data_IF_889237391998
#
_entry.id   IF_889237391998
#
_cell.length_a   1.000
_cell.length_b   1.000
_cell.length_c   1.000
_cell.angle_alpha   90.00
_cell.angle_beta   90.00
_cell.angle_gamma   90.00
#
_symmetry.space_group_name_H-M   'P 1'
#
loop_
_entity.id
_entity.type
_entity.pdbx_description
1 polymer ?
#
# COMPACT_ATOMS: atom_id res chain seq x y z
N UNK A 1 -48.08 -130.60 43.41
CA UNK A 1 -48.38 -129.64 42.04
C UNK A 1 -48.11 -128.56 42.79
N UNK A 2 -47.49 -127.79 43.78
CA UNK A 2 -47.82 -126.67 44.22
C UNK A 2 -46.22 -125.98 43.63
N UNK A 3 -44.99 -126.10 43.97
CA UNK A 3 -43.31 -125.52 43.68
C UNK A 3 -43.78 -125.20 42.63
N UNK A 4 -44.19 -125.32 40.71
CA UNK A 4 -43.94 -124.62 39.84
C UNK A 4 -44.63 -123.53 39.90
N UNK A 5 -45.50 -123.11 40.92
CA UNK A 5 -46.34 -121.67 40.57
C UNK A 5 -45.33 -120.67 41.15
N UNK A 6 -44.87 -120.88 42.68
CA UNK A 6 -43.56 -119.61 42.81
C UNK A 6 -42.88 -119.16 42.08
N UNK A 7 -42.13 -120.31 41.49
CA UNK A 7 -40.79 -120.51 40.68
C UNK A 7 -41.06 -119.59 39.54
N UNK A 8 -42.32 -119.69 38.36
CA UNK A 8 -43.34 -118.62 37.69
C UNK A 8 -42.98 -117.35 38.40
N UNK A 9 -43.99 -117.08 39.38
CA UNK A 9 -44.70 -115.99 39.93
C UNK A 9 -43.52 -114.72 40.51
N UNK A 10 -41.90 -115.70 41.07
CA UNK A 10 -41.05 -115.03 41.57
C UNK A 10 -40.68 -114.48 39.75
N UNK A 11 -40.34 -115.28 39.33
CA UNK A 11 -39.68 -114.50 38.03
C UNK A 11 -40.56 -113.78 37.26
N UNK A 12 -41.52 -113.83 37.04
CA UNK A 12 -42.49 -112.73 36.54
C UNK A 12 -42.47 -111.30 37.34
N UNK A 13 -42.15 -111.40 38.72
CA UNK A 13 -42.11 -110.33 39.42
C UNK A 13 -40.65 -109.78 39.11
N UNK A 14 -39.11 -110.73 39.11
CA UNK A 14 -38.41 -109.66 38.95
C UNK A 14 -38.15 -109.37 36.99
N UNK A 15 -39.09 -109.76 36.35
CA UNK A 15 -39.60 -109.20 35.06
C UNK A 15 -40.16 -107.49 35.25
N UNK A 16 -40.99 -107.87 36.23
CA UNK A 16 -42.03 -106.57 36.68
C UNK A 16 -40.81 -105.74 36.75
N UNK A 17 -39.83 -105.72 38.13
CA UNK A 17 -39.08 -104.75 38.64
C UNK A 17 -38.01 -104.39 37.75
N UNK A 18 -37.39 -105.29 37.03
CA UNK A 18 -36.67 -105.13 36.16
C UNK A 18 -37.26 -103.46 35.13
N UNK A 19 -38.10 -104.10 34.39
CA UNK A 19 -39.14 -102.94 33.27
C UNK A 19 -39.62 -101.80 34.37
N UNK A 20 -39.83 -101.48 35.55
CA UNK A 20 -40.02 -100.70 36.61
C UNK A 20 -38.57 -99.82 36.60
N UNK A 21 -37.59 -100.67 36.99
CA UNK A 21 -36.20 -99.90 37.20
C UNK A 21 -36.02 -99.47 35.61
N UNK A 22 -35.73 -99.76 34.72
CA UNK A 22 -36.09 -99.54 33.00
C UNK A 22 -36.44 -98.33 33.07
N UNK A 23 -38.04 -98.26 33.24
CA UNK A 23 -38.78 -96.98 33.16
C UNK A 23 -38.64 -95.78 34.20
N UNK A 24 -38.01 -96.09 34.98
CA UNK A 24 -37.74 -94.58 35.91
C UNK A 24 -36.32 -94.29 35.60
N UNK A 25 -35.37 -94.93 35.14
CA UNK A 25 -34.38 -94.59 34.69
C UNK A 25 -34.49 -93.83 33.66
N UNK A 26 -35.18 -94.49 32.33
CA UNK A 26 -35.82 -93.76 30.91
C UNK A 26 -36.53 -92.23 31.42
N UNK A 27 -37.46 -92.03 32.57
CA UNK A 27 -37.71 -90.70 33.05
C UNK A 27 -36.85 -90.05 33.18
N UNK A 28 -35.61 -90.31 34.40
CA UNK A 28 -34.78 -89.67 35.03
C UNK A 28 -33.86 -89.15 33.59
N UNK A 29 -33.42 -89.98 32.46
CA UNK A 29 -32.63 -89.54 31.77
C UNK A 29 -33.56 -87.78 30.82
N UNK A 30 -34.61 -88.53 30.70
CA UNK A 30 -35.75 -87.62 29.95
C UNK A 30 -35.89 -86.61 30.30
N UNK A 31 -35.98 -86.51 32.11
CA UNK A 31 -36.31 -85.17 33.12
C UNK A 31 -34.87 -84.30 32.94
N UNK A 32 -33.33 -85.12 32.59
CA UNK A 32 -32.35 -84.70 32.64
C UNK A 32 -31.62 -83.75 31.30
N UNK A 33 -32.59 -84.34 30.23
CA UNK A 33 -32.42 -83.39 29.05
C UNK A 33 -33.27 -82.58 28.76
N UNK A 34 -34.47 -82.78 29.43
CA UNK A 34 -35.38 -81.39 29.57
C UNK A 34 -34.82 -80.70 30.23
N UNK A 35 -34.05 -80.42 31.25
CA UNK A 35 -33.41 -79.62 31.77
C UNK A 35 -32.39 -78.63 31.07
N UNK A 36 -31.82 -79.72 30.59
CA UNK A 36 -30.07 -79.14 29.44
C UNK A 36 -31.18 -78.42 28.55
N UNK A 37 -32.26 -78.89 27.56
CA UNK A 37 -32.61 -77.91 26.99
C UNK A 37 -33.59 -76.57 27.10
N UNK A 38 -33.73 -76.95 28.60
CA UNK A 38 -34.64 -75.52 29.21
C UNK A 38 -33.93 -74.62 29.64
N UNK A 39 -32.40 -74.87 29.99
CA UNK A 39 -31.26 -74.20 30.15
C UNK A 39 -30.63 -73.76 28.66
N UNK A 40 -30.26 -74.43 27.88
CA UNK A 40 -29.92 -74.14 26.31
C UNK A 40 -30.92 -72.91 25.63
N UNK A 41 -31.95 -72.89 25.94
CA UNK A 41 -33.33 -72.42 25.76
C UNK A 41 -33.10 -71.00 26.00
N UNK A 42 -33.14 -71.06 27.58
CA UNK A 42 -32.84 -69.71 28.61
C UNK A 42 -31.79 -68.77 27.89
N UNK A 43 -30.16 -69.76 27.89
CA UNK A 43 -28.99 -69.02 27.16
C UNK A 43 -29.52 -68.25 25.76
N UNK A 44 -30.16 -69.11 25.28
CA UNK A 44 -30.37 -68.30 23.78
C UNK A 44 -31.68 -67.17 23.87
N UNK A 45 -31.81 -67.67 24.26
CA UNK A 45 -33.62 -66.53 24.71
C UNK A 45 -32.88 -65.26 25.65
N UNK A 46 -31.68 -64.84 26.26
CA UNK A 46 -30.87 -63.85 26.89
C UNK A 46 -29.65 -63.44 25.31
N UNK A 47 -29.89 -64.25 24.62
CA UNK A 47 -28.65 -64.18 23.55
C UNK A 47 -29.16 -63.69 22.47
N UNK A 48 -30.45 -63.55 21.96
CA UNK A 48 -31.23 -62.92 21.49
C UNK A 48 -31.63 -61.29 21.86
N UNK A 49 -32.04 -61.51 23.45
CA UNK A 49 -32.00 -60.38 23.74
C UNK A 49 -31.37 -58.95 24.15
N UNK A 50 -29.85 -60.20 24.27
CA UNK A 50 -28.72 -59.01 23.77
C UNK A 50 -28.75 -58.10 22.65
N UNK A 51 -28.80 -58.86 21.62
CA UNK A 51 -28.89 -58.63 20.05
C UNK A 51 -30.15 -57.90 19.69
N UNK A 52 -30.81 -57.97 20.50
CA UNK A 52 -32.31 -57.34 20.21
C UNK A 52 -31.33 -55.38 20.85
N UNK A 53 -31.12 -55.85 22.03
CA UNK A 53 -30.97 -54.13 22.70
C UNK A 53 -29.34 -53.79 21.68
N UNK A 54 -28.70 -54.39 21.29
CA UNK A 54 -27.57 -53.55 20.57
C UNK A 54 -28.45 -53.26 18.97
N UNK A 55 -28.63 -54.16 18.44
CA UNK A 55 -29.86 -53.60 17.23
C UNK A 55 -30.72 -52.19 17.61
N UNK A 56 -31.24 -52.09 18.93
CA UNK A 56 -31.63 -50.59 19.36
C UNK A 56 -30.62 -49.75 19.44
N UNK A 57 -29.96 -49.81 20.31
CA UNK A 57 -28.77 -48.67 20.13
C UNK A 57 -28.03 -48.08 19.01
N UNK A 58 -27.70 -49.08 17.73
CA UNK A 58 -27.42 -48.81 16.66
C UNK A 58 -28.78 -47.87 15.66
N UNK A 59 -29.92 -48.40 16.34
CA UNK A 59 -31.34 -48.17 15.61
C UNK A 59 -31.59 -46.26 15.93
N UNK A 60 -31.19 -46.55 17.29
CA UNK A 60 -31.20 -44.67 18.37
C UNK A 60 -29.66 -43.53 17.40
N UNK A 61 -28.63 -44.65 17.77
CA UNK A 61 -27.39 -43.78 16.80
C UNK A 61 -27.73 -43.23 15.47
N UNK A 62 -28.05 -44.38 14.72
CA UNK A 62 -28.52 -44.09 13.05
C UNK A 62 -29.52 -42.78 13.18
N UNK A 63 -30.90 -42.97 14.20
CA UNK A 63 -31.57 -41.83 14.23
C UNK A 63 -31.18 -40.66 14.18
N UNK A 64 -30.19 -40.32 15.85
CA UNK A 64 -29.49 -39.48 15.64
C UNK A 64 -28.72 -38.53 14.64
N UNK A 65 -28.18 -39.54 14.15
CA UNK A 65 -27.42 -39.25 12.78
C UNK A 65 -28.49 -38.15 11.83
N UNK A 66 -29.52 -39.20 11.40
CA UNK A 66 -30.56 -38.96 10.54
C UNK A 66 -30.56 -37.14 10.85
N UNK A 67 -31.88 -36.94 12.31
CA UNK A 67 -31.81 -35.94 12.75
C UNK A 67 -30.68 -34.91 12.48
N UNK A 68 -29.21 -35.22 12.78
CA UNK A 68 -28.32 -33.99 12.18
C UNK A 68 -28.00 -33.63 11.10
N UNK A 69 -28.39 -34.53 10.22
CA UNK A 69 -28.14 -34.61 8.73
C UNK A 69 -29.71 -33.94 8.19
N UNK A 70 -30.81 -33.98 8.40
CA UNK A 70 -31.63 -33.07 8.12
C UNK A 70 -31.45 -31.88 8.77
N UNK A 71 -30.99 -31.40 9.89
CA UNK A 71 -30.71 -30.13 10.50
C UNK A 71 -30.06 -29.17 9.51
N UNK A 72 -28.58 -30.20 9.06
CA UNK A 72 -27.84 -29.58 8.15
C UNK A 72 -28.14 -28.99 6.84
N UNK A 73 -29.10 -30.06 5.91
CA UNK A 73 -29.89 -29.88 5.24
C UNK A 73 -31.08 -28.53 4.88
N UNK A 74 -31.51 -28.33 6.29
CA UNK A 74 -32.27 -27.25 6.31
C UNK A 74 -31.26 -26.42 6.07
N UNK A 75 -30.52 -26.15 7.26
CA UNK A 75 -29.58 -24.79 7.15
C UNK A 75 -29.04 -24.56 5.75
N UNK A 76 -28.73 -25.27 5.25
CA UNK A 76 -27.87 -25.07 3.47
C UNK A 76 -28.88 -25.07 2.71
N UNK A 77 -30.62 -25.41 2.61
CA UNK A 77 -31.67 -24.63 2.17
C UNK A 77 -32.05 -23.29 2.90
N UNK A 78 -32.00 -22.70 3.74
CA UNK A 78 -32.02 -21.58 4.30
C UNK A 78 -30.85 -20.50 4.05
N UNK A 79 -29.57 -20.97 3.42
CA UNK A 79 -28.31 -20.11 3.02
C UNK A 79 -28.44 -19.97 1.51
N UNK A 80 -29.18 -20.88 0.59
CA UNK A 80 -29.49 -20.99 -0.83
C UNK A 80 -30.27 -19.77 -0.81
N UNK A 81 -31.35 -19.91 0.22
CA UNK A 81 -32.76 -18.78 -0.30
C UNK A 81 -32.09 -17.45 -0.21
N UNK A 82 -30.97 -17.59 0.96
CA UNK A 82 -30.83 -16.16 1.42
C UNK A 82 -29.70 -15.43 0.37
N UNK A 83 -29.09 -16.56 -0.24
CA UNK A 83 -28.22 -16.33 -1.38
C UNK A 83 -28.77 -15.82 -2.58
N UNK A 84 -30.01 -16.66 -3.28
CA UNK A 84 -31.02 -16.11 -4.45
C UNK A 84 -31.66 -15.05 -4.46
N UNK A 85 -32.23 -14.65 -2.89
CA UNK A 85 -32.62 -12.81 -2.93
C UNK A 85 -31.71 -12.16 -2.79
N UNK A 86 -29.87 -12.36 -2.09
CA UNK A 86 -29.19 -11.17 -2.67
C UNK A 86 -28.96 -11.35 -4.28
N UNK A 87 -28.70 -12.58 -4.96
CA UNK A 87 -28.69 -12.12 -6.86
C UNK A 87 -29.77 -11.78 -6.94
N UNK A 88 -31.18 -11.95 -6.50
CA UNK A 88 -32.04 -11.42 -7.24
C UNK A 88 -31.97 -9.62 -7.15
N UNK A 89 -31.87 -9.26 -5.96
CA UNK A 89 -31.31 -7.77 -5.50
C UNK A 89 -29.99 -7.45 -6.29
N UNK A 90 -29.69 -8.33 -6.79
CA UNK A 90 -28.05 -7.67 -7.21
C UNK A 90 -28.34 -6.97 -8.56
N UNK A 91 -27.41 -5.40 -9.03
CA UNK A 91 -28.25 -4.67 -9.99
C UNK A 91 -27.65 -5.16 -11.25
N UNK A 92 -28.55 -5.43 -12.18
CA UNK A 92 -28.51 -6.09 -13.44
C UNK A 92 -27.52 -5.34 -13.98
N UNK A 93 -26.67 -6.44 -15.24
CA UNK A 93 -25.92 -5.68 -16.59
C UNK A 93 -26.09 -4.61 -16.99
N UNK A 94 -27.78 -4.19 -17.17
CA UNK A 94 -28.33 -3.24 -17.53
C UNK A 94 -28.09 -1.88 -16.72
N UNK A 95 -28.31 -2.03 -15.45
CA UNK A 95 -28.30 -0.74 -14.70
C UNK A 95 -27.06 -0.77 -13.92
N UNK A 96 -25.87 -1.65 -14.34
CA UNK A 96 -24.87 -1.27 -14.02
C UNK A 96 -24.20 -0.52 -15.23
N UNK A 97 -24.24 -1.31 -16.49
CA UNK A 97 -24.18 -0.43 -18.25
C UNK A 97 -24.61 0.82 -17.78
N UNK A 98 -25.62 1.71 -17.35
CA UNK A 98 -26.34 3.07 -17.16
C UNK A 98 -25.53 3.55 -16.31
N UNK A 99 -25.15 2.49 -14.86
CA UNK A 99 -24.42 3.68 -13.81
C UNK A 99 -22.99 3.89 -14.41
N UNK A 100 -22.68 3.41 -15.03
CA UNK A 100 -21.44 3.27 -15.99
C UNK A 100 -20.94 4.92 -16.42
N UNK A 101 -22.26 4.42 -17.93
CA UNK A 101 -22.80 5.67 -18.61
C UNK A 101 -23.12 7.17 -18.01
N UNK A 102 -23.49 6.90 -16.57
CA UNK A 102 -23.67 8.19 -15.82
C UNK A 102 -22.13 8.34 -15.52
N UNK A 103 -21.26 7.83 -15.02
CA UNK A 103 -20.12 7.76 -14.14
C UNK A 103 -18.58 8.58 -15.54
N UNK A 104 -19.01 7.85 -16.66
CA UNK A 104 -18.67 8.30 -17.88
C UNK A 104 -18.54 9.88 -18.07
N UNK A 105 -19.77 9.82 -18.36
CA UNK A 105 -20.66 11.61 -18.53
C UNK A 105 -19.88 12.11 -17.39
N UNK A 106 -19.72 11.98 -16.12
CA UNK A 106 -19.51 13.06 -15.32
C UNK A 106 -17.58 12.96 -15.10
N UNK A 107 -17.22 11.86 -15.51
CA UNK A 107 -15.69 11.66 -15.53
C UNK A 107 -15.69 13.06 -17.37
N UNK A 108 -15.78 13.35 -17.59
CA UNK A 108 -16.10 13.78 -19.19
C UNK A 108 -16.25 15.08 -18.77
N UNK A 109 -17.25 16.26 -17.93
CA UNK A 109 -17.80 16.97 -17.70
C UNK A 109 -16.35 17.60 -16.61
N UNK A 110 -15.78 16.32 -15.57
CA UNK A 110 -14.67 17.08 -14.97
C UNK A 110 -13.29 17.06 -15.48
N UNK A 111 -13.04 16.55 -16.58
CA UNK A 111 -11.95 16.74 -17.63
C UNK A 111 -12.40 17.86 -18.34
N UNK A 112 -13.26 18.43 -18.64
CA UNK A 112 -13.87 19.91 -19.50
C UNK A 112 -13.75 20.80 -18.37
N UNK A 113 -14.07 20.48 -16.85
CA UNK A 113 -13.97 21.67 -15.92
C UNK A 113 -12.46 21.48 -15.66
N UNK A 114 -11.74 20.59 -15.86
CA UNK A 114 -10.48 20.79 -15.03
C UNK A 114 -9.83 21.56 -16.40
N UNK A 115 -9.80 21.22 -17.39
CA UNK A 115 -9.09 22.13 -19.24
C UNK A 115 -9.76 23.44 -18.66
N UNK A 116 -10.85 23.90 -18.15
CA UNK A 116 -11.12 25.35 -18.32
C UNK A 116 -10.84 25.84 -17.04
N UNK A 117 -10.10 25.30 -15.67
CA UNK A 117 -9.49 25.99 -14.54
C UNK A 117 -7.99 26.05 -15.04
N UNK A 118 -6.97 24.89 -16.01
CA UNK A 118 -6.40 25.38 -16.37
C UNK A 118 -6.52 26.53 -17.36
N UNK A 119 -7.44 26.93 -18.06
CA UNK A 119 -7.14 28.14 -18.55
C UNK A 119 -7.39 29.50 -17.82
N UNK A 120 -8.67 29.09 -17.11
CA UNK A 120 -8.69 30.31 -15.63
C UNK A 120 -7.20 30.95 -15.30
N UNK A 121 -6.20 29.96 -14.97
CA UNK A 121 -4.86 29.91 -14.07
C UNK A 121 -3.80 30.08 -15.35
N UNK A 122 -4.12 30.34 -16.55
CA UNK A 122 -3.65 31.23 -17.65
C UNK A 122 -3.95 32.09 -17.52
N UNK A 123 -5.08 32.70 -17.56
CA UNK A 123 -5.98 34.27 -17.50
C UNK A 123 -5.07 34.81 -16.29
N UNK A 124 -5.38 34.22 -15.20
CA UNK A 124 -4.63 34.86 -13.71
C UNK A 124 -2.90 34.97 -14.16
N UNK A 125 -2.48 34.45 -14.58
CA UNK A 125 -0.78 34.76 -15.11
C UNK A 125 -0.88 35.57 -16.50
N UNK A 126 -2.03 35.90 -16.92
CA UNK A 126 -1.63 37.21 -17.85
C UNK A 126 -2.30 38.72 -17.00
N UNK A 127 -2.70 38.02 -16.25
CA UNK A 127 -3.30 39.57 -14.82
C UNK A 127 -2.44 40.25 -14.82
N UNK A 128 -1.53 39.05 -13.90
CA UNK A 128 -0.27 39.24 -12.90
C UNK A 128 0.96 40.34 -13.67
N UNK A 129 0.96 39.82 -14.99
CA UNK A 129 1.91 40.30 -16.67
C UNK A 129 1.30 41.84 -16.29
N UNK A 130 -0.29 41.86 -16.45
CA UNK A 130 -0.86 43.10 -16.74
C UNK A 130 -0.16 44.35 -15.65
N UNK A 131 -0.47 43.72 -14.09
CA UNK A 131 -0.42 44.65 -13.30
C UNK A 131 1.33 45.21 -13.22
N UNK A 132 2.19 44.37 -13.61
CA UNK A 132 3.53 44.42 -13.42
C UNK A 132 3.70 45.20 -14.87
N UNK A 133 3.12 45.51 -15.95
CA UNK A 133 3.50 46.51 -16.96
C UNK A 133 2.67 47.72 -16.52
N UNK A 134 1.19 47.25 -15.95
CA UNK A 134 0.87 49.13 -15.39
C UNK A 134 1.77 49.36 -14.63
N UNK A 135 2.78 48.66 -13.33
CA UNK A 135 3.50 49.35 -12.73
C UNK A 135 4.51 49.80 -12.98
N UNK A 136 5.17 49.27 -13.94
CA UNK A 136 6.43 49.58 -15.18
C UNK A 136 6.34 50.70 -15.25
N UNK A 137 4.69 50.78 -16.30
CA UNK A 137 4.00 52.31 -16.72
C UNK A 137 3.87 53.17 -16.24
N UNK A 138 3.56 53.22 -14.38
CA UNK A 138 3.19 54.14 -14.04
C UNK A 138 5.07 54.97 -13.29
N UNK A 139 5.69 53.91 -13.19
CA UNK A 139 6.93 53.74 -12.66
C UNK A 139 7.96 54.98 -13.84
N UNK A 140 7.53 54.52 -15.05
CA UNK A 140 8.19 55.35 -16.11
C UNK A 140 7.37 56.50 -16.76
N UNK A 141 6.24 56.83 -15.59
CA UNK A 141 5.80 58.29 -15.83
C UNK A 141 6.46 59.02 -15.12
N UNK A 142 6.78 58.66 -13.90
CA UNK A 142 7.79 59.29 -12.40
C UNK A 142 9.02 59.60 -13.44
N UNK A 143 9.81 58.75 -14.29
CA UNK A 143 11.19 58.80 -14.71
C UNK A 143 10.83 60.25 -15.31
N UNK A 144 11.78 61.33 -15.01
CA UNK A 144 12.31 62.99 -15.50
C UNK A 144 12.07 63.16 -16.55
N UNK A 145 11.28 63.80 -17.58
CA UNK A 145 11.55 63.77 -19.15
C UNK A 145 12.86 64.71 -19.76
N UNK A 146 13.62 63.84 -20.55
CA UNK A 146 14.75 64.89 -21.17
C UNK A 146 14.90 66.85 -20.59
N UNK A 147 13.82 67.24 -20.87
CA UNK A 147 13.55 68.54 -20.60
C UNK A 147 13.34 68.96 -18.85
N UNK A 148 12.81 68.03 -17.70
CA UNK A 148 13.28 67.86 -15.85
C UNK A 148 14.44 67.54 -16.05
N UNK A 149 14.84 66.50 -16.50
CA UNK A 149 16.76 66.35 -16.41
C UNK A 149 17.57 67.78 -17.02
N UNK A 150 16.97 68.68 -17.96
CA UNK A 150 17.89 69.01 -18.25
C UNK A 150 17.79 70.77 -17.11
N UNK A 151 16.29 71.10 -16.99
CA UNK A 151 15.57 71.96 -15.65
C UNK A 151 16.39 71.64 -14.42
N UNK A 152 16.34 70.09 -13.88
CA UNK A 152 17.33 70.08 -12.68
C UNK A 152 18.94 70.33 -12.68
N UNK A 153 19.61 70.25 -13.60
CA UNK A 153 20.77 70.14 -14.26
C UNK A 153 20.86 72.08 -14.20
N UNK A 154 20.16 72.70 -14.83
CA UNK A 154 20.06 74.35 -14.89
C UNK A 154 20.30 74.54 -13.72
N UNK A 155 19.28 74.18 -12.81
CA UNK A 155 18.73 74.22 -11.48
C UNK A 155 20.06 73.96 -10.44
N UNK A 156 20.39 73.23 -10.71
CA UNK A 156 21.80 72.63 -9.66
C UNK A 156 23.40 73.14 -10.26
N UNK A 157 23.61 73.37 -11.48
CA UNK A 157 24.66 73.84 -12.25
C UNK A 157 23.73 75.53 -12.82
N UNK A 158 23.97 76.28 -11.31
CA UNK A 158 23.79 77.98 -11.60
C UNK A 158 25.42 77.49 -12.24
N UNK A 159 25.15 78.37 -13.88
CA UNK A 159 26.54 78.15 -14.41
C UNK A 159 27.39 79.42 -14.48
N UNK A 160 26.89 80.67 -13.90
CA UNK A 160 27.39 81.63 -13.25
C UNK A 160 28.69 81.79 -12.49
N UNK A 161 28.50 80.20 -11.43
CA UNK A 161 29.66 79.79 -10.70
C UNK A 161 30.72 79.33 -11.44
N UNK A 162 30.32 78.16 -12.04
CA UNK A 162 31.66 77.52 -13.10
C UNK A 162 31.71 78.16 -14.03
N UNK A 163 31.22 79.31 -14.71
CA UNK A 163 32.02 80.25 -15.54
C UNK A 163 32.51 80.70 -14.78
N UNK A 164 32.58 81.52 -13.75
CA UNK A 164 33.53 82.70 -13.00
C UNK A 164 34.77 81.87 -12.06
N UNK A 165 34.10 79.77 -11.68
CA UNK A 165 35.78 79.44 -11.68
C UNK A 165 36.55 78.69 -12.58
N UNK A 166 35.63 78.97 -14.08
CA UNK A 166 36.20 78.68 -15.43
C UNK A 166 37.06 79.89 -15.75
N UNK A 167 36.79 80.88 -15.62
CA UNK A 167 37.79 82.11 -15.74
C UNK A 167 38.59 82.32 -14.79
N UNK A 168 38.63 81.80 -13.49
CA UNK A 168 39.85 82.24 -12.53
C UNK A 168 40.64 81.39 -12.70
N UNK A 169 39.94 79.76 -13.08
CA UNK A 169 40.73 78.95 -12.92
C UNK A 169 41.33 79.15 -14.41
N UNK A 170 40.87 79.80 -15.51
CA UNK A 170 42.12 79.81 -16.78
C UNK A 170 43.15 81.28 -16.87
N UNK A 171 42.28 82.13 -15.60
CA UNK A 171 43.54 83.30 -15.40
C UNK A 171 44.70 82.07 -14.44
N UNK A 172 44.07 81.24 -13.48
CA UNK A 172 44.98 80.22 -12.58
C UNK A 172 45.80 79.43 -13.65
N UNK A 173 45.18 79.06 -14.78
CA UNK A 173 46.21 78.20 -15.62
C UNK A 173 46.73 78.76 -16.60
N UNK A 174 46.51 80.25 -16.70
CA UNK A 174 47.82 80.82 -17.47
C UNK A 174 48.65 81.44 -16.55
N UNK A 175 48.22 82.00 -15.89
CA UNK A 175 49.66 81.92 -14.84
C UNK A 175 50.38 80.38 -13.97
N UNK A 176 49.35 79.46 -13.73
CA UNK A 176 50.23 78.65 -13.61
C UNK A 176 51.00 77.80 -15.26
N UNK A 177 50.30 77.92 -16.36
CA UNK A 177 50.93 77.62 -17.32
C UNK A 177 52.68 77.60 -17.47
N UNK A 178 52.23 79.81 -17.21
CA UNK A 178 53.44 80.05 -17.11
C UNK A 178 54.60 79.63 -16.18
N UNK A 179 53.78 79.53 -15.18
CA UNK A 179 54.88 78.61 -14.02
C UNK A 179 55.06 76.72 -14.24
N UNK A 180 54.22 76.18 -15.01
CA UNK A 180 54.08 75.17 -15.62
C UNK A 180 55.57 74.89 -16.70
N UNK A 181 55.48 75.56 -17.04
CA UNK A 181 56.80 76.07 -18.13
C UNK A 181 58.33 76.32 -17.36
N UNK A 182 57.88 75.68 -15.83
CA UNK A 182 59.39 76.29 -15.45
C UNK A 182 59.71 75.15 -14.21
N UNK A 183 58.42 73.66 -14.69
CA UNK A 183 59.09 72.73 -13.86
C UNK A 183 58.58 71.12 -14.27
N UNK A 184 58.79 70.25 -13.91
CA UNK A 184 58.59 68.94 -14.90
C UNK A 184 58.05 68.05 -14.22
N UNK A 185 57.10 67.35 -15.61
CA UNK A 185 55.86 66.19 -15.42
C UNK A 185 56.66 65.08 -14.81
N UNK A 186 55.32 64.79 -13.49
CA UNK A 186 54.75 62.97 -13.68
C UNK A 186 53.60 63.43 -13.04
N UNK A 187 52.64 62.50 -13.73
CA UNK A 187 51.23 62.15 -12.88
C UNK A 187 50.83 60.50 -13.52
N UNK A 188 50.98 59.49 -12.49
CA UNK A 188 50.55 57.85 -12.74
C UNK A 188 49.13 57.66 -12.57
N UNK A 189 48.88 56.33 -13.03
CA UNK A 189 48.72 55.16 -12.32
C UNK A 189 47.33 54.64 -11.83
N UNK A 190 46.18 55.66 -11.63
CA UNK A 190 44.98 55.16 -11.19
C UNK A 190 44.06 54.16 -12.06
N UNK A 191 43.99 54.00 -13.17
CA UNK A 191 42.95 53.52 -14.28
C UNK A 191 43.27 51.99 -14.59
N UNK A 192 44.08 51.41 -13.97
CA UNK A 192 44.64 50.03 -14.26
C UNK A 192 44.15 48.95 -13.24
N UNK A 193 44.31 49.44 -11.78
CA UNK A 193 43.74 49.13 -10.41
C UNK A 193 42.31 48.76 -10.66
N UNK A 194 41.40 49.62 -11.29
CA UNK A 194 40.06 49.57 -11.01
C UNK A 194 39.78 48.12 -12.01
N UNK A 195 39.90 48.29 -12.81
CA UNK A 195 39.61 47.00 -14.19
C UNK A 195 39.93 45.47 -13.51
N UNK A 196 40.89 45.44 -13.03
CA UNK A 196 41.12 44.33 -12.29
C UNK A 196 40.53 43.57 -11.15
N UNK A 197 40.01 44.71 -10.59
CA UNK A 197 38.57 44.59 -9.06
C UNK A 197 37.39 43.94 -9.96
N UNK A 198 37.29 44.78 -10.76
CA UNK A 198 36.27 44.24 -11.30
C UNK A 198 35.96 42.77 -12.24
N UNK A 199 36.89 42.14 -12.56
CA UNK A 199 37.39 40.98 -12.83
C UNK A 199 37.00 39.69 -11.94
N UNK A 200 38.14 40.35 -10.58
CA UNK A 200 37.82 39.51 -8.98
C UNK A 200 36.68 39.38 -9.14
N UNK A 201 35.28 40.06 -8.96
CA UNK A 201 33.90 40.22 -8.54
C UNK A 201 33.25 39.05 -9.36
N UNK A 202 33.55 39.25 -10.64
CA UNK A 202 32.73 38.70 -11.60
C UNK A 202 32.95 36.96 -11.27
N UNK A 203 33.82 36.16 -10.99
CA UNK A 203 34.68 34.77 -10.85
C UNK A 203 34.20 34.82 -9.94
N UNK A 204 34.06 35.23 -8.44
CA UNK A 204 33.57 35.37 -7.42
C UNK A 204 32.10 35.32 -7.25
N UNK A 205 31.40 35.29 -8.34
CA UNK A 205 29.33 35.69 -8.13
C UNK A 205 29.18 33.95 -8.97
N UNK A 206 30.37 33.53 -10.10
CA UNK A 206 29.89 32.67 -10.81
C UNK A 206 30.56 31.36 -10.27
N UNK A 207 31.33 31.47 -9.26
CA UNK A 207 31.62 30.69 -8.55
C UNK A 207 30.79 29.94 -7.08
N UNK A 208 29.74 31.17 -6.65
CA UNK A 208 28.84 31.17 -6.06
C UNK A 208 27.86 30.63 -6.58
N UNK A 209 26.82 30.79 -7.43
CA UNK A 209 26.06 30.90 -7.96
C UNK A 209 26.37 28.89 -8.15
N UNK A 210 27.25 28.63 -8.81
CA UNK A 210 27.97 27.19 -9.19
C UNK A 210 28.02 25.96 -7.81
N UNK A 211 28.44 26.42 -6.94
CA UNK A 211 28.05 26.29 -5.44
C UNK A 211 26.70 26.07 -4.93
N UNK A 212 26.02 26.65 -5.13
CA UNK A 212 25.06 27.29 -4.85
C UNK A 212 23.71 25.71 -5.77
N UNK A 213 24.06 25.61 -6.78
CA UNK A 213 23.73 24.77 -7.67
C UNK A 213 23.87 23.33 -7.20
N UNK A 214 25.10 22.87 -7.16
CA UNK A 214 25.71 22.05 -6.33
C UNK A 214 24.90 21.50 -4.95
N UNK A 215 24.96 22.55 -4.16
CA UNK A 215 23.65 21.99 -2.88
C UNK A 215 22.80 22.20 -3.23
N UNK A 216 21.54 22.68 -4.06
CA UNK A 216 19.94 22.10 -4.34
C UNK A 216 20.24 21.04 -4.60
N UNK A 217 20.95 20.61 -6.30
CA UNK A 217 20.78 19.66 -6.64
C UNK A 217 21.11 18.46 -5.80
N UNK A 218 22.43 18.59 -5.36
CA UNK A 218 22.63 17.64 -4.08
C UNK A 218 21.29 17.27 -2.73
N UNK A 219 20.89 18.01 -2.75
CA UNK A 219 19.79 18.43 -1.66
C UNK A 219 18.62 17.70 -1.85
N UNK A 220 17.89 17.86 -2.85
CA UNK A 220 17.28 17.56 -3.83
C UNK A 220 16.78 15.74 -4.22
N UNK A 221 18.54 15.28 -4.49
CA UNK A 221 18.89 14.09 -4.34
C UNK A 221 18.28 12.91 -3.50
N UNK A 222 19.12 13.85 -1.74
CA UNK A 222 18.64 13.40 -0.53
C UNK A 222 17.28 12.89 -0.05
N UNK A 223 16.34 14.06 -0.51
CA UNK A 223 15.26 14.05 -0.57
C UNK A 223 14.39 13.01 -0.93
N UNK A 224 14.68 13.05 -2.39
CA UNK A 224 13.89 12.12 -2.96
C UNK A 224 14.36 10.71 -2.51
N UNK A 225 15.62 10.41 -1.98
CA UNK A 225 15.83 9.27 -1.81
C UNK A 225 15.36 8.75 0.13
N UNK A 226 15.49 9.79 0.58
CA UNK A 226 14.38 9.98 1.69
C UNK A 226 12.76 9.50 1.76
N UNK A 227 12.49 10.02 0.82
CA UNK A 227 10.93 9.87 0.38
C UNK A 227 10.62 8.60 0.38
N UNK A 228 11.29 7.97 -1.17
CA UNK A 228 11.59 6.39 -1.73
C UNK A 228 11.33 5.73 -0.06
N UNK A 229 12.25 5.94 0.72
CA UNK A 229 12.77 4.94 1.87
C UNK A 229 11.70 5.15 2.72
N UNK A 230 10.88 6.24 2.95
CA UNK A 230 9.47 6.19 3.86
C UNK A 230 8.11 6.01 3.06
N UNK A 231 8.07 5.93 1.88
CA UNK A 231 6.45 5.55 0.96
C UNK A 231 7.10 3.75 1.13
N UNK A 232 7.97 2.96 1.15
CA UNK A 232 8.70 1.56 1.42
C UNK A 232 8.21 1.08 2.25
N UNK A 233 8.47 1.94 3.61
CA UNK A 233 8.44 1.57 5.08
C UNK A 233 7.02 1.54 5.52
N UNK A 234 6.33 3.10 4.75
CA UNK A 234 4.92 3.13 4.99
C UNK A 234 4.17 1.48 4.28
N UNK A 235 4.27 1.54 3.06
CA UNK A 235 3.40 0.21 2.42
C UNK A 235 3.47 -1.12 2.79
N UNK A 236 5.04 -1.49 3.10
CA UNK A 236 5.59 -2.40 3.66
C UNK A 236 6.35 -3.02 2.26
N UNK A 237 5.27 -3.24 1.02
CA UNK A 237 5.57 -4.10 -0.23
C UNK A 237 5.32 -2.88 -1.04
N UNK A 238 5.71 -2.65 -2.03
CA UNK A 238 5.34 -1.66 -3.16
C UNK A 238 6.24 -1.81 -4.53
N UNK A 239 5.49 -1.96 -5.39
CA UNK A 239 6.58 -2.21 -6.85
C UNK A 239 6.90 -1.02 -7.21
N UNK A 240 7.91 -0.68 -8.41
CA UNK A 240 8.98 0.06 -8.90
C UNK A 240 7.57 1.00 -9.89
N UNK A 241 6.44 0.61 -10.51
CA UNK A 241 5.99 1.04 -10.84
C UNK A 241 4.64 1.85 -10.04
N UNK A 242 4.50 1.64 -8.90
CA UNK A 242 3.79 2.61 -7.52
C UNK A 242 4.37 3.57 -7.42
N UNK A 243 5.94 3.25 -7.22
CA UNK A 243 6.77 4.33 -6.85
C UNK A 243 7.14 5.52 -7.51
N UNK A 244 6.88 5.03 -8.85
CA UNK A 244 7.51 6.04 -10.14
C UNK A 244 6.27 6.55 -10.52
N UNK A 245 5.07 6.08 -10.16
CA UNK A 245 3.63 6.64 -10.38
C UNK A 245 3.91 7.83 -9.29
N UNK A 246 4.06 7.86 -7.98
CA UNK A 246 4.05 8.54 -6.90
C UNK A 246 4.81 9.66 -6.81
N UNK A 247 6.48 9.30 -7.23
CA UNK A 247 7.17 10.36 -6.90
C UNK A 247 7.77 11.23 -8.87
N UNK A 248 7.39 10.76 -9.72
CA UNK A 248 7.72 11.25 -11.09
C UNK A 248 6.20 11.40 -11.50
N UNK A 249 5.40 10.89 -11.31
CA UNK A 249 3.97 10.85 -12.51
C UNK A 249 3.44 12.30 -11.61
N UNK A 250 3.02 12.08 -10.72
CA UNK A 250 2.21 12.74 -9.60
C UNK A 250 2.73 13.68 -8.85
N UNK A 251 4.06 13.92 -8.23
CA UNK A 251 4.77 14.66 -7.15
C UNK A 251 6.03 15.91 -8.05
N UNK A 252 6.56 15.26 -9.53
CA UNK A 252 7.20 15.65 -10.38
C UNK A 252 8.31 15.98 -9.65
N UNK A 253 8.75 15.48 -8.85
CA UNK A 253 10.10 15.70 -8.11
C UNK A 253 11.61 14.90 -8.78
N UNK A 254 11.40 14.14 -9.51
CA UNK A 254 12.54 14.12 -10.03
C UNK A 254 12.30 13.47 -11.71
N UNK A 255 13.14 13.39 -12.78
CA UNK A 255 13.04 12.65 -13.94
C UNK A 255 13.04 11.19 -14.01
N UNK A 256 11.72 10.43 -14.91
CA UNK A 256 12.04 9.14 -14.72
C UNK A 256 13.72 8.37 -14.71
N UNK A 257 14.90 8.99 -15.65
CA UNK A 257 15.96 8.23 -15.28
C UNK A 257 16.48 8.31 -14.07
N UNK A 258 16.55 9.60 -13.37
CA UNK A 258 16.74 10.24 -12.12
C UNK A 258 16.34 8.94 -11.31
N UNK A 259 15.14 8.83 -10.86
CA UNK A 259 14.37 8.06 -10.25
C UNK A 259 14.69 6.41 -9.93
N UNK A 260 15.17 5.48 -11.52
CA UNK A 260 15.95 4.42 -11.93
C UNK A 260 16.99 4.56 -11.28
N UNK A 261 18.01 5.67 -11.35
CA UNK A 261 19.38 5.28 -10.56
C UNK A 261 19.03 5.93 -9.43
N UNK A 262 18.62 6.53 -8.35
CA UNK A 262 18.61 6.73 -7.03
C UNK A 262 17.65 5.36 -6.43
N UNK A 263 17.23 4.23 -7.36
CA UNK A 263 16.91 2.95 -6.94
C UNK A 263 17.49 1.91 -6.84
N UNK A 264 18.58 2.12 -7.97
CA UNK A 264 19.76 1.15 -7.92
C UNK A 264 20.77 2.03 -6.58
N UNK A 265 20.98 2.84 -6.85
CA UNK A 265 21.57 3.38 -5.75
C UNK A 265 21.29 3.06 -3.69
N UNK A 266 19.99 3.20 -3.95
CA UNK A 266 19.49 2.96 -2.91
C UNK A 266 19.61 1.28 -2.34
N UNK A 267 19.67 0.66 -3.32
CA UNK A 267 20.00 -1.12 -3.60
C UNK A 267 20.89 -1.98 -3.14
N UNK A 268 22.05 -0.66 -3.76
CA UNK A 268 23.26 -0.77 -3.70
C UNK A 268 24.06 -0.78 -2.37
N UNK A 269 23.59 0.38 -2.13
CA UNK A 269 23.87 0.42 -0.41
C UNK A 269 22.90 -0.15 0.45
N UNK A 270 22.12 -0.82 -0.05
CA UNK A 270 21.40 -2.28 1.18
C UNK A 270 20.53 -1.32 1.72
N UNK A 271 19.92 -0.30 1.70
CA UNK A 271 18.56 0.19 2.24
C UNK A 271 17.53 -0.10 2.02
N UNK A 272 17.08 -0.60 1.01
CA UNK A 272 15.97 -1.26 -0.06
C UNK A 272 16.38 -2.84 -0.32
N UNK A 273 15.27 -3.86 -0.23
CA UNK A 273 15.36 -5.37 -0.58
C UNK A 273 14.59 -5.07 -1.95
N UNK A 274 15.01 -6.00 -3.01
CA UNK A 274 14.26 -5.92 -4.07
C UNK A 274 13.74 -7.68 -4.72
N UNK A 275 12.67 -7.67 -4.00
CA UNK A 275 12.01 -9.20 -4.35
C UNK A 275 11.05 -9.18 -5.84
N UNK A 276 11.30 -9.95 -6.56
CA UNK A 276 10.58 -9.76 -7.55
C UNK A 276 8.93 -11.72 -7.45
N UNK A 277 8.35 -10.54 -7.61
CA UNK A 277 6.90 -10.99 -8.16
C UNK A 277 5.79 -11.21 -9.25
N UNK A 278 6.57 -12.29 -10.13
CA UNK A 278 6.03 -12.23 -11.79
C UNK A 278 6.88 -11.84 -12.20
N UNK A 279 6.20 -10.32 -13.16
CA UNK A 279 6.61 -9.47 -13.96
C UNK A 279 7.21 -8.67 -13.17
N UNK A 280 6.99 -8.03 -12.03
CA UNK A 280 7.27 -6.69 -11.15
C UNK A 280 8.22 -6.96 -10.50
N UNK A 281 8.97 -5.87 -10.45
CA UNK A 281 9.66 -5.69 -9.27
C UNK A 281 9.14 -4.69 -8.46
N UNK A 282 8.89 -5.51 -6.70
CA UNK A 282 8.80 -5.30 -5.47
C UNK A 282 9.89 -5.14 -4.55
N UNK A 283 9.63 -3.80 -3.53
CA UNK A 283 10.82 -3.37 -3.16
C UNK A 283 10.17 -3.38 -1.16
N UNK A 284 11.18 -3.75 -0.61
CA UNK A 284 10.84 -4.25 0.79
C UNK A 284 12.24 -3.12 1.40
N UNK A 285 11.41 -2.87 2.92
CA UNK A 285 12.65 -2.35 3.75
C UNK A 285 13.02 -3.29 4.58
N UNK A 286 14.22 -3.36 4.50
CA UNK A 286 15.38 -3.94 5.37
C UNK A 286 15.33 -3.81 6.78
N UNK A 287 14.54 -4.48 7.59
CA UNK A 287 14.49 -4.62 9.13
C UNK A 287 16.02 -4.67 9.79
N UNK A 288 16.32 -3.58 10.05
CA UNK A 288 17.65 -3.68 11.04
C UNK A 288 17.40 -4.82 11.90
N UNK A 289 18.29 -5.75 11.58
CA UNK A 289 18.29 -6.91 13.12
C UNK A 289 16.95 -7.18 14.50
N UNK A 290 16.44 -8.03 13.91
CA UNK A 290 15.79 -8.93 15.07
C UNK A 290 16.59 -10.43 14.65
N UNK A 291 17.83 -10.72 15.86
CA UNK A 291 18.79 -11.50 15.60
C UNK A 291 17.98 -13.35 15.03
N UNK A 292 18.37 -13.76 14.58
CA UNK A 292 18.73 -15.54 14.58
C UNK A 292 18.49 -16.23 16.62
N UNK A 293 17.38 -16.28 17.14
CA UNK A 293 17.19 -17.74 18.17
C UNK A 293 15.81 -18.30 17.47
N UNK A 294 15.70 -19.65 17.13
CA UNK A 294 15.19 -21.22 17.47
C UNK A 294 14.88 -22.16 15.99
#
# INVERSE_FOLDING_TARGET
MFFRRDVVVRSRFQEFQAAMRSAFLKVRDDVSLAAQWIQYLHAELEGQKGRHNDAGRRMDSLSSQLAAITDKLSRQQQAIMALSGRIDSAPTRAELRDQHFLLENASGGIDALSSKVKELASMESLRKAEEKVSALSDALRDVPSRGDIRRMIDEQFEQEDIIRRLDALEEKLKSRHEEALAAPADAPSGIIDLSRRLERLEEKRSSLKEKMLKKITRNSKEYVKSLIISMIKKYGKVSALQLKEMIVEEQGLCSKSSFYRLLEELEERDDISAVRSGKEKHYLAKQQGIAQER
#
